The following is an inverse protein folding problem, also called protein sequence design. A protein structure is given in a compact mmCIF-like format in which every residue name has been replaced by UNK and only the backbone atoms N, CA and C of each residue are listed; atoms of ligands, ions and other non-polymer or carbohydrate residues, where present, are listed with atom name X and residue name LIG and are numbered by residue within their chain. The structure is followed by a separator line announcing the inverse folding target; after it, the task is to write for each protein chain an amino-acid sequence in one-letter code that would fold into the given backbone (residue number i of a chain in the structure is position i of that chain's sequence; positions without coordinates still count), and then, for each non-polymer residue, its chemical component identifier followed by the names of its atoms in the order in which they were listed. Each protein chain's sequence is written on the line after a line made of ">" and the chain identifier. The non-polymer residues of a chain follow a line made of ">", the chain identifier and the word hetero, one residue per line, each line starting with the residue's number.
data_IF_437816755696
#
_entry.id   IF_437816755696
#
_cell.length_a   1.000
_cell.length_b   1.000
_cell.length_c   1.000
_cell.angle_alpha   90.00
_cell.angle_beta   90.00
_cell.angle_gamma   90.00
#
_symmetry.space_group_name_H-M   'P 1'
#
loop_
_entity.id
_entity.type
_entity.pdbx_description
1 polymer ?
#
# COMPACT_ATOMS: atom_id res chain seq x y z
N UNK A 1 63.60 33.76 -9.44
CA UNK A 1 61.71 34.33 -9.16
C UNK A 1 61.01 33.19 -10.18
N UNK A 2 60.42 32.13 -9.12
CA UNK A 2 59.85 30.96 -10.17
C UNK A 2 58.44 31.60 -11.03
N UNK A 3 57.93 31.24 -11.76
CA UNK A 3 56.55 31.29 -12.07
C UNK A 3 55.96 30.02 -12.78
N UNK A 4 54.96 29.50 -12.42
CA UNK A 4 54.17 28.38 -11.66
C UNK A 4 53.25 28.11 -12.96
N UNK A 5 53.30 27.11 -13.93
CA UNK A 5 52.38 26.59 -14.51
C UNK A 5 50.94 26.34 -14.14
N UNK A 6 50.10 26.67 -14.44
CA UNK A 6 48.40 26.29 -14.07
C UNK A 6 47.46 25.81 -15.19
N UNK A 7 47.82 24.52 -15.04
CA UNK A 7 46.77 23.69 -16.41
C UNK A 7 45.60 23.80 -15.80
N UNK A 8 44.42 24.35 -15.92
CA UNK A 8 43.22 24.25 -15.83
C UNK A 8 42.65 22.94 -16.29
N UNK A 9 42.44 21.73 -15.60
CA UNK A 9 41.35 20.99 -15.46
C UNK A 9 39.83 21.18 -15.03
N UNK A 10 39.40 21.17 -15.67
CA UNK A 10 38.03 21.77 -15.75
C UNK A 10 37.07 19.30 -15.83
N UNK A 11 37.29 19.14 -14.18
CA UNK A 11 36.47 18.20 -14.58
C UNK A 11 35.19 18.61 -14.09
N UNK A 12 34.24 18.40 -14.94
CA UNK A 12 32.54 18.34 -14.71
C UNK A 12 31.71 17.47 -14.40
N UNK A 13 31.61 17.24 -12.87
CA UNK A 13 30.99 16.24 -12.61
C UNK A 13 29.29 16.45 -12.67
N UNK A 14 29.13 15.50 -13.63
CA UNK A 14 28.06 15.12 -14.06
C UNK A 14 27.67 14.43 -12.98
N UNK A 15 26.48 15.09 -11.69
CA UNK A 15 25.85 14.98 -10.84
C UNK A 15 24.56 13.96 -11.50
N UNK A 16 24.57 12.75 -11.48
CA UNK A 16 23.42 12.21 -12.41
C UNK A 16 22.16 12.21 -10.93
N UNK A 17 21.56 13.25 -11.22
CA UNK A 17 20.77 13.46 -10.17
C UNK A 17 19.45 12.28 -10.66
N UNK A 18 19.69 10.93 -9.73
CA UNK A 18 18.69 9.92 -9.51
C UNK A 18 17.01 10.42 -9.75
N UNK A 19 16.45 10.77 -10.64
CA UNK A 19 15.33 11.07 -10.10
C UNK A 19 14.44 9.55 -9.79
N UNK A 20 14.73 9.49 -8.34
CA UNK A 20 13.64 8.56 -7.19
C UNK A 20 12.18 8.64 -7.40
N UNK A 21 11.76 7.84 -8.73
CA UNK A 21 10.58 8.14 -8.33
C UNK A 21 9.90 6.68 -7.49
N UNK A 22 10.09 6.91 -6.55
CA UNK A 22 9.36 6.63 -5.40
C UNK A 22 7.88 5.99 -5.95
N UNK A 23 6.93 5.12 -5.92
CA UNK A 23 5.69 4.55 -5.68
C UNK A 23 4.60 5.60 -5.90
N UNK A 24 4.13 5.91 -7.24
CA UNK A 24 2.93 6.66 -7.56
C UNK A 24 1.78 5.96 -6.65
N UNK A 25 1.27 6.85 -5.76
CA UNK A 25 -0.27 6.44 -5.22
C UNK A 25 -0.93 6.17 -6.61
N UNK A 26 -1.34 4.95 -6.51
CA UNK A 26 -2.10 4.23 -7.71
C UNK A 26 -3.63 4.28 -7.15
N UNK A 27 -4.34 5.16 -7.60
CA UNK A 27 -5.76 5.31 -7.41
C UNK A 27 -6.46 4.88 -8.85
N UNK A 28 -6.92 3.72 -9.13
CA UNK A 28 -8.18 3.24 -10.10
C UNK A 28 -9.47 3.40 -9.68
N UNK A 29 -9.49 4.99 -10.35
CA UNK A 29 -11.79 4.79 -10.43
C UNK A 29 -11.90 4.17 -11.32
N UNK A 30 -13.18 3.69 -10.81
CA UNK A 30 -14.77 3.37 -11.77
C UNK A 30 -14.13 1.96 -12.38
N UNK A 31 -14.37 0.59 -12.03
CA UNK A 31 -15.06 -0.40 -12.74
C UNK A 31 -16.67 -0.39 -12.15
N UNK A 32 -17.93 -0.46 -12.92
CA UNK A 32 -18.98 -0.98 -12.74
C UNK A 32 -18.96 -2.82 -12.11
N UNK A 33 -18.99 -2.67 -10.69
CA UNK A 33 -17.99 -3.95 -10.32
C UNK A 33 -19.36 -5.05 -9.87
N UNK A 34 -20.31 -5.82 -11.03
CA UNK A 34 -21.26 -6.38 -10.71
C UNK A 34 -20.66 -8.20 -11.33
N UNK A 35 -20.51 -7.41 -12.76
CA UNK A 35 -20.34 -9.21 -13.61
C UNK A 35 -18.55 -8.97 -13.58
N UNK A 36 -18.46 -7.62 -13.50
CA UNK A 36 -16.49 -7.31 -13.52
C UNK A 36 -16.24 -7.11 -12.38
N UNK A 37 -14.64 -7.80 -11.77
CA UNK A 37 -14.01 -7.21 -10.97
C UNK A 37 -13.30 -6.30 -10.74
N UNK A 38 -13.35 -5.21 -10.37
CA UNK A 38 -12.40 -3.09 -10.36
C UNK A 38 -10.91 -4.13 -9.91
N UNK A 39 -9.86 -3.88 -10.67
CA UNK A 39 -8.78 -4.19 -10.07
C UNK A 39 -7.50 -2.98 -10.57
N UNK A 40 -6.72 -2.75 -9.57
CA UNK A 40 -6.01 -1.71 -9.80
C UNK A 40 -4.49 -2.86 -9.35
N UNK A 41 -3.13 -2.39 -10.44
CA UNK A 41 -2.32 -3.33 -10.50
C UNK A 41 -0.83 -2.10 -9.76
N UNK A 42 -0.15 -2.64 -9.15
CA UNK A 42 1.32 -1.73 -9.12
C UNK A 42 2.60 -2.65 -8.76
N UNK A 43 3.54 -2.17 -9.69
CA UNK A 43 4.87 -2.95 -9.20
C UNK A 43 5.49 -2.09 -8.24
N UNK A 44 5.74 -2.85 -7.38
CA UNK A 44 6.53 -2.33 -6.07
C UNK A 44 8.03 -1.90 -6.24
N UNK A 45 8.37 -0.99 -6.50
CA UNK A 45 9.70 -0.09 -6.24
C UNK A 45 10.69 -0.97 -5.09
N UNK A 46 11.68 -0.83 -6.59
CA UNK A 46 12.97 -1.93 -5.82
C UNK A 46 13.90 -1.44 -4.88
N UNK A 47 13.63 0.13 -5.63
CA UNK A 47 14.52 1.00 -4.26
C UNK A 47 13.80 1.42 -3.07
N UNK A 48 14.72 2.06 -2.12
CA UNK A 48 13.74 2.97 -0.86
C UNK A 48 14.06 2.02 0.05
N UNK A 49 13.37 2.61 1.45
CA UNK A 49 13.77 1.93 2.38
C UNK A 49 12.17 0.83 2.47
N UNK A 50 13.08 -0.18 3.52
CA UNK A 50 11.94 -1.59 3.47
C UNK A 50 11.81 -1.32 5.14
N UNK A 51 10.27 -2.05 5.34
CA UNK A 51 10.40 -2.47 6.67
C UNK A 51 10.05 -3.95 6.52
N UNK A 52 11.20 -4.38 7.69
CA UNK A 52 11.80 -6.06 7.53
C UNK A 52 11.78 -6.57 6.24
N UNK A 53 12.42 -6.09 5.34
CA UNK A 53 12.44 -6.83 3.91
C UNK A 53 11.32 -6.62 2.86
N UNK A 54 10.46 -5.59 3.48
CA UNK A 54 9.22 -5.53 2.38
C UNK A 54 9.11 -4.49 2.61
N UNK A 55 7.79 -3.81 1.55
CA UNK A 55 7.25 -2.84 1.63
C UNK A 55 6.08 -3.08 1.99
N UNK A 56 5.25 -1.76 2.85
CA UNK A 56 4.15 -1.72 3.66
C UNK A 56 2.90 -0.88 2.70
N UNK A 57 2.08 -1.87 2.58
CA UNK A 57 1.19 -0.42 1.69
C UNK A 57 -0.45 -0.58 2.57
N UNK A 58 -0.99 0.04 2.17
CA UNK A 58 -2.40 0.44 2.68
C UNK A 58 -3.29 0.38 1.29
N UNK A 59 -4.42 -0.33 1.42
CA UNK A 59 -5.22 -0.48 -0.11
C UNK A 59 -6.40 -0.46 1.16
N UNK A 60 -7.70 0.59 0.11
CA UNK A 60 -8.82 1.06 0.24
C UNK A 60 -9.24 0.62 -1.03
N UNK A 61 -10.67 0.20 -1.05
CA UNK A 61 -11.86 -0.16 -1.74
C UNK A 61 -13.11 1.09 -1.08
N UNK A 62 -13.40 1.88 -1.80
CA UNK A 62 -14.68 2.63 -1.32
C UNK A 62 -15.34 2.93 -2.39
N UNK A 63 -16.65 3.36 -2.02
CA UNK A 63 -18.40 3.72 -2.65
C UNK A 63 -18.72 4.93 -2.39
N UNK A 64 -19.11 5.72 -3.55
CA UNK A 64 -19.47 7.09 -2.91
C UNK A 64 -21.47 6.54 -3.05
N UNK A 65 -21.58 5.31 -2.97
CA UNK A 65 -23.02 5.42 -3.38
C UNK A 65 -23.35 4.76 -2.29
N UNK A 66 -24.96 4.94 -1.91
CA UNK A 66 -25.59 4.40 -1.01
C UNK A 66 -25.70 2.70 -0.80
N UNK A 67 -26.04 2.32 0.21
CA UNK A 67 -25.96 0.95 0.71
C UNK A 67 -24.71 0.03 -0.17
N UNK A 68 -23.81 0.87 -0.46
CA UNK A 68 -22.87 -0.07 -0.90
C UNK A 68 -22.03 -0.89 -0.13
N UNK A 69 -21.22 -2.19 -0.38
CA UNK A 69 -20.56 -2.74 0.32
C UNK A 69 -19.19 -3.94 -0.39
N UNK A 70 -18.29 -2.95 -0.88
CA UNK A 70 -17.25 -3.24 -1.96
C UNK A 70 -16.04 -4.36 -1.06
N UNK A 71 -16.02 -5.78 -1.34
CA UNK A 71 -14.79 -6.75 -1.13
C UNK A 71 -13.50 -6.08 -1.39
N UNK A 72 -12.57 -6.69 -1.03
CA UNK A 72 -10.81 -6.48 -1.10
C UNK A 72 -10.54 -7.24 -1.00
N UNK A 73 -9.45 -8.08 -1.93
CA UNK A 73 -8.29 -9.00 -2.12
C UNK A 73 -7.70 -8.29 -2.66
N UNK A 74 -6.14 -8.39 -1.97
CA UNK A 74 -4.67 -7.98 -2.70
C UNK A 74 -3.92 -9.30 -2.75
N UNK A 75 -3.06 -9.87 -4.05
CA UNK A 75 -2.35 -10.50 -3.84
C UNK A 75 -1.14 -9.92 -4.63
N UNK A 76 0.01 -10.71 -4.72
CA UNK A 76 0.53 -11.06 -5.57
C UNK A 76 0.72 -11.38 -6.69
N UNK A 77 1.00 -11.40 -8.15
CA UNK A 77 1.23 -12.18 -9.27
C UNK A 77 1.00 -13.28 -9.71
N UNK A 78 1.86 -14.11 -8.74
CA UNK A 78 1.93 -15.22 -9.08
C UNK A 78 0.72 -15.82 -7.72
N UNK A 79 -0.21 -15.09 -7.00
CA UNK A 79 -1.12 -15.73 -6.30
C UNK A 79 -0.53 -16.25 -4.73
N UNK A 80 0.61 -16.39 -4.37
CA UNK A 80 1.23 -17.09 -3.40
C UNK A 80 1.02 -16.22 -2.01
N UNK A 81 0.56 -14.86 -1.85
CA UNK A 81 0.37 -14.07 -0.77
C UNK A 81 -1.11 -13.52 -1.32
N UNK A 82 -1.85 -13.83 -0.42
CA UNK A 82 -3.57 -13.69 -1.11
C UNK A 82 -3.92 -13.25 0.29
N UNK A 83 -4.25 -11.69 0.23
CA UNK A 83 -4.82 -11.06 1.26
C UNK A 83 -6.00 -10.47 1.02
N UNK A 84 -6.82 -10.69 2.29
CA UNK A 84 -8.42 -10.50 1.91
C UNK A 84 -9.15 -9.73 3.51
N UNK A 85 -9.78 -9.01 3.16
CA UNK A 85 -10.19 -8.24 4.37
C UNK A 85 -11.57 -7.78 3.49
N UNK A 86 -13.03 -8.09 4.01
CA UNK A 86 -14.35 -6.89 3.45
C UNK A 86 -14.67 -6.18 4.89
N UNK A 87 -14.04 -5.93 5.99
CA UNK A 87 -14.09 -4.30 6.78
C UNK A 87 -13.32 -4.17 7.18
N UNK A 88 -12.86 -2.78 7.11
CA UNK A 88 -11.71 -1.98 7.33
C UNK A 88 -11.42 -1.80 8.92
N UNK A 89 -12.12 -2.20 9.53
CA UNK A 89 -11.88 -2.58 11.20
C UNK A 89 -11.78 -3.86 11.79
N UNK A 90 -12.81 -4.89 10.73
CA UNK A 90 -12.95 -6.40 10.64
C UNK A 90 -11.48 -7.15 10.66
N UNK A 91 -11.85 -8.42 10.80
CA UNK A 91 -10.35 -9.53 10.59
C UNK A 91 -9.76 -9.82 9.16
N UNK A 92 -8.56 -9.77 9.22
CA UNK A 92 -8.04 -9.81 7.91
C UNK A 92 -6.79 -11.09 8.00
N UNK A 93 -7.15 -11.55 6.65
CA UNK A 93 -6.53 -13.13 6.04
C UNK A 93 -5.51 -12.92 4.90
N UNK A 94 -4.33 -13.65 5.64
CA UNK A 94 -3.40 -13.75 4.71
C UNK A 94 -3.70 -15.43 4.38
N UNK A 95 -3.49 -15.90 2.98
CA UNK A 95 -3.82 -17.06 2.82
C UNK A 95 -5.32 -18.00 3.06
N UNK A 96 -6.03 -17.55 3.82
CA UNK A 96 -7.01 -17.59 5.04
C UNK A 96 -6.76 -18.23 6.11
N UNK A 97 -5.74 -17.80 6.73
CA UNK A 97 -4.88 -17.76 7.80
C UNK A 97 -5.69 -16.23 8.99
N UNK A 98 -5.96 -15.97 9.62
CA UNK A 98 -6.11 -15.01 10.61
C UNK A 98 -5.20 -14.25 10.86
N UNK A 99 -5.00 -13.05 10.40
CA UNK A 99 -3.92 -11.62 10.91
C UNK A 99 -4.98 -10.87 11.94
N UNK A 100 -3.89 -11.02 13.13
CA UNK A 100 -4.61 -9.88 14.32
C UNK A 100 -4.67 -8.86 14.00
N UNK A 101 -4.73 -8.30 15.36
CA UNK A 101 -4.88 -6.37 15.53
C UNK A 101 -6.01 -6.45 15.48
N UNK A 102 -6.15 -5.30 16.57
CA UNK A 102 -7.60 -5.02 17.34
C UNK A 102 -7.74 -4.21 16.38
N UNK A 103 -9.27 -3.24 16.56
CA UNK A 103 -9.89 -2.52 15.40
C UNK A 103 -9.09 -1.09 15.62
N UNK A 104 -8.29 -0.77 16.79
CA UNK A 104 -7.71 0.92 17.14
C UNK A 104 -6.52 0.64 16.42
N UNK A 105 -5.72 -0.40 16.59
CA UNK A 105 -4.38 -0.76 16.08
C UNK A 105 -4.45 -0.61 14.97
N UNK A 106 -5.53 -1.11 13.59
CA UNK A 106 -5.65 -0.74 12.45
C UNK A 106 -5.93 0.50 12.07
N UNK A 107 -6.97 1.22 12.44
CA UNK A 107 -7.31 2.61 12.80
C UNK A 107 -6.13 3.74 13.34
N UNK A 108 -5.12 3.35 13.95
CA UNK A 108 -4.24 4.14 13.90
C UNK A 108 -3.01 4.10 12.89
N UNK A 109 -2.51 3.36 12.10
CA UNK A 109 -1.76 2.75 11.18
C UNK A 109 -2.71 3.57 10.09
N UNK A 110 -3.76 3.66 9.14
CA UNK A 110 -4.52 4.46 8.77
C UNK A 110 -4.25 5.24 9.00
N UNK A 111 -4.59 6.48 10.02
CA UNK A 111 -4.38 7.51 10.28
C UNK A 111 -3.44 7.80 10.19
N UNK A 112 -2.10 7.05 10.89
CA UNK A 112 -0.96 7.85 10.19
C UNK A 112 0.12 7.80 9.24
N UNK A 113 -0.72 6.25 8.53
CA UNK A 113 0.29 6.43 7.07
C UNK A 113 -0.16 7.18 6.07
N UNK A 114 -1.89 7.02 5.89
CA UNK A 114 -2.41 7.84 4.86
C UNK A 114 -3.20 9.12 5.40
N UNK A 115 -3.48 9.16 6.26
CA UNK A 115 -3.96 10.86 7.01
C UNK A 115 -5.37 10.53 7.09
N UNK A 116 -5.96 9.06 6.70
CA UNK A 116 -7.76 9.33 6.67
C UNK A 116 -7.77 7.49 7.37
N UNK A 117 -9.25 7.44 7.71
CA UNK A 117 -9.56 5.67 6.79
C UNK A 117 -10.50 6.23 6.08
N UNK A 118 -10.86 4.91 5.90
CA UNK A 118 -11.79 4.74 4.57
C UNK A 118 -13.55 5.54 4.62
N UNK A 119 -13.95 5.73 3.85
CA UNK A 119 -15.14 7.09 3.93
C UNK A 119 -15.77 6.55 4.66
N UNK A 120 -16.78 5.50 4.71
CA UNK A 120 -17.95 4.28 5.36
C UNK A 120 -16.95 3.17 5.86
N UNK A 121 -18.37 2.86 6.63
CA UNK A 121 -18.50 1.40 7.74
C UNK A 121 -18.32 0.02 7.12
N UNK A 122 -18.63 -0.08 5.77
CA UNK A 122 -19.16 -0.88 5.09
C UNK A 122 -17.70 -1.02 3.63
N UNK A 123 -17.18 0.20 3.78
CA UNK A 123 -15.74 0.07 2.56
C UNK A 123 -14.75 -1.00 3.51
N UNK A 124 -13.62 -1.54 2.59
CA UNK A 124 -12.85 -2.48 2.88
C UNK A 124 -11.43 -1.75 2.50
N UNK A 125 -10.57 -2.17 3.56
CA UNK A 125 -9.02 -1.53 3.68
C UNK A 125 -8.13 -2.72 4.11
N UNK A 126 -7.30 -3.03 4.05
CA UNK A 126 -6.38 -3.70 4.20
C UNK A 126 -4.60 -3.36 4.07
N UNK A 127 -3.85 -3.84 5.18
CA UNK A 127 -2.84 -3.55 5.26
C UNK A 127 -2.22 -4.55 5.21
N UNK A 128 -1.05 -4.17 4.39
CA UNK A 128 -0.20 -5.77 3.58
C UNK A 128 1.14 -5.73 3.45
N UNK A 129 2.11 -6.57 3.76
CA UNK A 129 3.29 -6.36 3.16
C UNK A 129 3.52 -7.39 1.82
N UNK A 130 4.29 -6.63 1.18
CA UNK A 130 5.12 -7.43 0.23
C UNK A 130 6.66 -7.39 -0.37
N UNK A 131 7.27 -8.27 -1.07
CA UNK A 131 9.13 -7.58 -1.29
C UNK A 131 8.93 -6.49 -2.23
N UNK A 132 10.29 -5.66 -2.03
CA UNK A 132 10.13 -5.08 -3.14
C UNK A 132 10.49 -5.65 -4.44
N UNK A 133 10.08 -5.08 -6.01
CA UNK A 133 10.22 -5.33 -7.07
C UNK A 133 8.84 -6.32 -7.25
N UNK A 134 7.87 -7.05 -6.29
CA UNK A 134 6.84 -7.63 -6.71
C UNK A 134 5.78 -6.91 -7.66
N UNK A 135 4.88 -7.91 -7.90
CA UNK A 135 3.82 -7.17 -8.81
C UNK A 135 2.41 -7.07 -7.77
N UNK A 136 1.79 -6.26 -7.37
CA UNK A 136 0.91 -6.31 -6.64
C UNK A 136 -0.22 -5.95 -7.51
N UNK A 137 -1.45 -6.79 -7.07
CA UNK A 137 -2.87 -6.37 -7.49
C UNK A 137 -3.95 -6.55 -6.57
N UNK A 138 -4.41 -5.13 -6.44
CA UNK A 138 -5.96 -5.33 -5.36
C UNK A 138 -7.17 -5.69 -6.65
N UNK A 139 -8.14 -6.35 -5.92
CA UNK A 139 -9.62 -6.72 -6.95
C UNK A 139 -10.30 -5.95 -5.84
N UNK A 140 -11.51 -5.92 -6.06
CA UNK A 140 -12.60 -5.62 -5.88
C UNK A 140 -13.81 -5.57 -6.26
N UNK A 141 -14.99 -5.94 -5.68
CA UNK A 141 -16.73 -6.03 -6.07
C UNK A 141 -17.64 -5.85 -5.36
N UNK A 142 -18.56 -5.01 -5.31
CA UNK A 142 -19.85 -4.97 -5.14
C UNK A 142 -20.75 -6.39 -4.57
N UNK A 143 -20.98 -6.15 -3.10
CA UNK A 143 -21.46 -7.86 -2.40
C UNK A 143 -22.91 -6.89 -2.07
N UNK A 144 -23.33 -6.04 -2.10
CA UNK A 144 -24.42 -5.80 -1.10
C UNK A 144 -25.83 -5.77 -2.19
N UNK A 145 -25.90 -5.52 -3.49
CA UNK A 145 -27.06 -5.59 -4.03
C UNK A 145 -26.54 -6.00 -5.57
N UNK A 146 -27.59 -6.31 -6.29
CA UNK A 146 -27.75 -6.34 -7.63
C UNK A 146 -27.96 -5.22 -8.76
N UNK A 147 -27.41 -3.51 -7.77
CA UNK A 147 -26.86 -2.50 -8.38
C UNK A 147 -25.42 -2.38 -8.83
N UNK A 148 -25.34 -2.04 -10.25
CA UNK A 148 -24.05 -1.99 -10.54
C UNK A 148 -23.63 -0.83 -9.90
N UNK A 149 -22.77 -0.58 -8.79
CA UNK A 149 -22.01 0.25 -8.06
C UNK A 149 -20.62 0.56 -8.81
N UNK A 150 -20.40 1.89 -8.44
CA UNK A 150 -18.70 1.85 -8.43
C UNK A 150 -18.09 1.76 -7.39
N UNK A 151 -16.39 1.24 -7.44
CA UNK A 151 -15.65 1.08 -6.62
C UNK A 151 -14.44 1.95 -7.00
N UNK A 152 -13.91 2.52 -6.18
CA UNK A 152 -12.65 3.12 -6.41
C UNK A 152 -11.51 2.04 -5.48
N UNK A 153 -10.24 1.84 -6.05
CA UNK A 153 -9.06 1.21 -5.47
C UNK A 153 -7.84 2.28 -5.56
N UNK A 154 -7.23 2.23 -3.87
CA UNK A 154 -6.52 3.04 -3.49
C UNK A 154 -4.96 2.43 -3.19
N UNK A 155 -3.96 2.42 -3.55
CA UNK A 155 -2.83 1.60 -3.20
C UNK A 155 -1.61 2.54 -2.73
N UNK A 156 -1.35 2.57 -1.75
CA UNK A 156 -0.52 3.66 -1.32
C UNK A 156 0.66 2.73 -0.69
N UNK A 157 1.92 3.40 -0.63
CA UNK A 157 3.17 2.89 -0.51
C UNK A 157 3.53 3.86 0.96
N UNK A 158 3.34 3.12 2.77
CA UNK A 158 3.32 3.66 3.38
C UNK A 158 4.94 3.67 4.45
N UNK A 159 5.64 3.09 3.65
CA UNK A 159 6.88 2.11 4.54
C UNK A 159 7.86 3.59 4.71
N UNK A 160 7.88 4.41 3.98
CA UNK A 160 8.34 5.80 4.50
C UNK A 160 8.24 6.53 5.92
N UNK A 161 6.32 6.25 6.26
CA UNK A 161 6.18 6.57 7.35
C UNK A 161 6.39 5.38 8.54
N UNK A 162 6.15 4.30 8.10
CA UNK A 162 6.52 2.99 9.07
C UNK A 162 7.86 3.23 9.77
N UNK A 163 8.56 3.13 8.90
CA UNK A 163 9.96 3.09 9.42
C UNK A 163 10.74 4.55 10.42
N UNK A 164 10.20 5.58 10.08
CA UNK A 164 9.84 6.65 10.96
C UNK A 164 9.54 6.68 12.32
N UNK A 165 8.24 6.07 12.12
CA UNK A 165 7.35 5.38 13.33
C UNK A 165 8.40 5.18 14.18
N UNK A 166 8.88 3.56 13.50
CA UNK A 166 9.07 2.95 14.13
C UNK A 166 10.54 2.86 14.70
N UNK A 167 11.26 3.85 13.99
CA UNK A 167 12.42 4.71 15.16
C UNK A 167 12.37 5.48 16.25
N UNK A 168 11.02 5.85 16.51
CA UNK A 168 10.37 6.30 17.44
C UNK A 168 9.61 5.50 18.43
N UNK A 169 9.40 4.39 17.71
CA UNK A 169 8.25 3.73 18.76
C UNK A 169 8.23 2.54 18.56
N UNK A 170 8.35 1.38 19.28
CA UNK A 170 8.34 -0.02 19.39
C UNK A 170 7.69 -0.75 18.25
N UNK A 171 8.82 -1.05 17.10
CA UNK A 171 7.52 -1.84 16.27
C UNK A 171 6.79 -3.00 16.34
N UNK A 172 6.19 -3.18 17.26
CA UNK A 172 5.34 -4.30 17.93
C UNK A 172 4.14 -4.18 16.95
N UNK A 173 3.29 -3.34 17.28
CA UNK A 173 2.35 -3.15 16.41
C UNK A 173 2.13 -3.54 15.18
N UNK A 174 3.21 -3.07 14.31
CA UNK A 174 2.98 -3.31 12.88
C UNK A 174 3.26 -4.70 12.56
N UNK A 175 4.07 -5.78 13.02
CA UNK A 175 4.81 -6.53 12.79
C UNK A 175 3.65 -7.79 13.04
N UNK A 176 2.33 -7.61 14.53
CA UNK A 176 1.42 -8.32 14.68
C UNK A 176 0.70 -8.19 13.84
N UNK A 177 0.49 -6.65 13.13
CA UNK A 177 -1.00 -6.49 11.85
C UNK A 177 -0.61 -7.18 10.45
N UNK A 178 0.70 -7.41 10.47
CA UNK A 178 0.97 -8.11 9.18
C UNK A 178 1.44 -9.33 9.51
N UNK A 179 1.48 -10.10 10.71
CA UNK A 179 1.67 -11.70 11.16
C UNK A 179 3.00 -11.85 10.68
N UNK A 180 3.76 -11.18 11.91
CA UNK A 180 5.31 -11.82 12.34
C UNK A 180 5.30 -11.85 13.65
N UNK A 181 5.04 -12.69 14.30
CA UNK A 181 5.79 -13.04 15.14
C UNK A 181 6.83 -13.61 15.51
#
# INVERSE_FOLDING_TARGET
>A
MTKIKLTFISALLCAAASSHAGLLNISTNSLQSRTTTASGCTIIENSGPTFQGAKVLVVFTESSEENSDPTLVVQDLNGINVWSNDDWLGARYLNGSLRGGDAASVRSVYLSGVGRTPGRLTDAAILVAFPPGEAVCAFSKERATDNLKRVSISITDITPIVIRSTAEADGGVLGTLLGEK
#
